data_IF_260262392416
#
_entry.id   IF_260262392416
#
_cell.length_a   1.000
_cell.length_b   1.000
_cell.length_c   1.000
_cell.angle_alpha   90.00
_cell.angle_beta   90.00
_cell.angle_gamma   90.00
#
_symmetry.space_group_name_H-M   'P 1'
#
loop_
_entity.id
_entity.type
_entity.pdbx_description
1 polymer ?
#
# COMPACT_ATOMS: atom_id res chain seq x y z
N UNK A 1 15.48 -5.64 20.73
CA UNK A 1 15.37 -6.46 22.48
C UNK A 1 15.33 -5.32 23.59
N UNK A 2 14.13 -6.28 24.20
CA UNK A 2 14.23 -5.55 25.33
C UNK A 2 15.45 -6.04 26.62
N UNK A 3 16.07 -5.14 27.06
CA UNK A 3 17.78 -5.53 27.84
C UNK A 3 17.29 -5.83 29.04
N UNK A 4 16.18 -4.77 29.95
CA UNK A 4 15.84 -5.63 30.78
C UNK A 4 15.46 -6.89 31.33
N UNK A 5 14.62 -7.26 30.05
CA UNK A 5 14.31 -8.94 30.20
C UNK A 5 15.08 -9.79 30.11
N UNK A 6 16.15 -9.50 29.27
CA UNK A 6 17.67 -10.40 29.46
C UNK A 6 18.48 -10.45 30.11
N UNK A 7 18.31 -9.49 31.09
CA UNK A 7 18.86 -9.14 33.00
C UNK A 7 18.03 -9.84 33.55
N UNK A 8 16.93 -9.82 33.11
CA UNK A 8 15.66 -10.79 34.50
C UNK A 8 16.45 -12.55 33.96
N UNK A 9 16.61 -12.92 32.73
CA UNK A 9 16.91 -13.94 32.14
C UNK A 9 18.61 -14.46 32.43
N UNK A 10 19.21 -13.47 33.07
CA UNK A 10 20.46 -13.68 33.12
C UNK A 10 21.52 -14.11 31.85
N UNK A 11 21.02 -13.38 30.56
CA UNK A 11 21.67 -13.45 29.27
C UNK A 11 22.49 -12.23 28.54
N UNK A 12 21.95 -11.18 30.06
CA UNK A 12 22.65 -9.32 29.67
C UNK A 12 23.10 -9.46 31.51
N UNK A 13 24.64 -8.84 31.69
CA UNK A 13 25.25 -8.15 32.60
C UNK A 13 24.31 -6.84 33.25
N UNK A 14 24.21 -6.50 34.15
CA UNK A 14 23.13 -5.34 34.56
C UNK A 14 24.17 -4.52 35.02
N UNK A 15 25.30 -4.74 35.40
CA UNK A 15 26.27 -3.48 35.70
C UNK A 15 26.55 -2.85 34.33
N UNK A 16 26.37 -3.69 33.27
CA UNK A 16 27.04 -3.69 31.92
C UNK A 16 25.69 -2.59 31.26
N UNK A 17 24.38 -3.25 31.92
CA UNK A 17 23.24 -2.21 31.30
C UNK A 17 23.63 -0.80 31.91
N UNK A 18 23.72 -0.77 33.30
CA UNK A 18 23.92 0.70 33.90
C UNK A 18 25.08 1.40 33.16
N UNK A 19 26.23 0.78 32.99
CA UNK A 19 27.58 1.77 32.63
C UNK A 19 26.79 2.10 30.70
N UNK A 20 25.93 1.73 30.02
CA UNK A 20 25.86 1.79 28.79
C UNK A 20 24.39 3.00 28.72
N UNK A 21 23.54 2.75 29.43
CA UNK A 21 21.84 3.45 29.77
C UNK A 21 22.44 4.56 30.57
N UNK A 22 23.37 5.47 30.53
CA UNK A 22 23.68 7.05 30.61
C UNK A 22 22.46 7.58 30.65
N UNK A 23 22.01 7.66 29.25
CA UNK A 23 21.40 8.81 28.43
C UNK A 23 20.40 8.03 27.27
N UNK A 24 19.13 8.06 27.83
CA UNK A 24 18.08 6.90 26.49
C UNK A 24 17.33 7.63 25.76
N UNK A 25 17.77 7.97 24.09
CA UNK A 25 16.65 8.39 23.58
C UNK A 25 15.82 7.50 22.75
N UNK A 26 14.48 8.05 22.97
CA UNK A 26 13.22 6.57 22.06
C UNK A 26 13.40 7.70 21.04
N UNK A 27 13.26 6.87 19.91
CA UNK A 27 13.17 6.84 18.40
C UNK A 27 11.57 6.01 18.43
N UNK A 28 10.88 6.68 17.83
CA UNK A 28 9.29 6.72 17.49
C UNK A 28 9.52 5.87 16.25
N UNK A 29 9.15 4.91 15.64
CA UNK A 29 8.97 3.70 14.31
C UNK A 29 8.19 4.82 13.54
N UNK A 30 8.39 4.50 12.16
CA UNK A 30 7.98 5.27 10.99
C UNK A 30 6.78 5.52 11.22
N UNK A 31 5.81 4.34 11.71
CA UNK A 31 3.89 4.36 11.85
C UNK A 31 3.96 5.30 12.57
N UNK A 32 4.50 5.52 13.80
CA UNK A 32 3.89 6.63 14.82
C UNK A 32 4.16 7.91 14.28
N UNK A 33 4.72 8.61 13.32
CA UNK A 33 5.26 9.78 12.16
C UNK A 33 4.74 9.82 11.26
N UNK A 34 3.52 9.25 10.71
CA UNK A 34 3.40 8.94 9.53
C UNK A 34 3.35 10.26 8.66
N UNK A 35 3.31 11.74 9.38
CA UNK A 35 3.58 13.34 8.85
C UNK A 35 4.74 13.33 8.07
N UNK A 36 6.08 12.18 8.51
CA UNK A 36 7.27 12.26 8.01
C UNK A 36 7.16 12.03 6.74
N UNK A 37 6.55 10.57 6.26
CA UNK A 37 6.47 9.43 5.38
C UNK A 37 6.77 10.81 3.89
N UNK A 38 5.65 11.15 3.52
CA UNK A 38 6.02 12.11 2.41
C UNK A 38 7.15 13.49 2.28
N UNK A 39 7.25 13.56 3.56
CA UNK A 39 8.90 14.32 3.25
C UNK A 39 9.89 13.31 3.04
N UNK A 40 10.18 12.56 3.79
CA UNK A 40 10.98 11.52 3.57
C UNK A 40 11.30 11.08 1.65
N UNK A 41 9.70 10.65 1.48
CA UNK A 41 9.73 9.99 0.03
C UNK A 41 10.16 11.25 -0.81
N UNK A 42 10.23 12.32 -0.40
CA UNK A 42 10.63 13.36 -1.66
C UNK A 42 11.60 13.56 -1.34
N UNK A 43 12.13 13.66 0.04
CA UNK A 43 13.82 13.74 0.03
C UNK A 43 14.63 12.64 -0.96
N UNK A 44 14.02 11.22 -0.38
CA UNK A 44 15.07 10.50 -0.87
C UNK A 44 15.19 10.24 -2.88
N UNK A 45 13.48 10.29 -3.58
CA UNK A 45 13.33 10.69 -4.65
C UNK A 45 14.02 11.48 -5.03
N UNK A 46 14.26 12.97 -4.71
CA UNK A 46 15.26 13.75 -4.87
C UNK A 46 16.83 13.09 -5.23
N UNK A 47 17.61 12.71 -4.10
CA UNK A 47 18.75 12.45 -3.78
C UNK A 47 18.75 11.06 -4.67
N UNK A 48 17.66 10.23 -4.92
CA UNK A 48 18.05 9.21 -6.12
C UNK A 48 17.58 9.53 -7.62
N UNK A 49 17.22 10.59 -7.86
CA UNK A 49 17.35 11.86 -8.95
C UNK A 49 18.55 12.14 -9.44
N UNK A 50 19.46 12.57 -8.31
CA UNK A 50 20.68 13.14 -8.49
C UNK A 50 21.32 12.19 -9.05
N UNK A 51 21.65 10.94 -8.21
CA UNK A 51 22.60 9.54 -8.38
C UNK A 51 22.09 9.11 -9.66
N UNK A 52 20.96 8.74 -10.22
CA UNK A 52 20.47 7.89 -11.34
C UNK A 52 20.27 8.95 -12.76
N UNK A 53 20.69 10.08 -12.23
CA UNK A 53 20.76 11.44 -13.80
C UNK A 53 19.41 11.38 -14.66
N UNK A 54 18.03 10.75 -13.42
CA UNK A 54 16.61 10.65 -14.05
C UNK A 54 15.90 11.83 -13.25
N UNK A 55 15.29 12.76 -14.01
CA UNK A 55 14.56 14.10 -13.12
C UNK A 55 13.07 13.20 -12.98
N UNK A 56 13.26 13.24 -12.03
CA UNK A 56 11.18 12.93 -11.27
C UNK A 56 11.08 14.23 -11.05
N UNK A 57 10.00 14.51 -11.63
CA UNK A 57 9.29 16.19 -11.58
C UNK A 57 8.00 15.67 -10.43
N UNK A 58 7.68 14.74 -10.40
CA UNK A 58 6.14 14.53 -9.53
C UNK A 58 6.13 13.21 -8.68
N UNK A 59 5.10 13.36 -7.68
CA UNK A 59 4.50 12.33 -6.92
C UNK A 59 2.99 12.32 -7.08
N UNK A 60 2.44 11.65 -7.39
CA UNK A 60 0.86 11.79 -7.38
C UNK A 60 0.75 11.64 -5.69
N UNK A 61 -0.62 12.60 -5.40
CA UNK A 61 -1.25 12.40 -4.50
C UNK A 61 -1.85 11.51 -4.17
N UNK A 62 -1.93 9.97 -4.67
CA UNK A 62 -2.80 8.77 -4.76
C UNK A 62 -1.15 7.68 -4.10
N UNK A 63 -0.22 8.17 -4.89
CA UNK A 63 1.01 7.43 -4.39
C UNK A 63 1.47 7.65 -3.13
N UNK A 64 1.58 9.01 -2.67
CA UNK A 64 1.60 9.53 -1.32
C UNK A 64 0.89 9.11 -0.23
N UNK A 65 -0.84 9.06 -0.53
CA UNK A 65 -1.31 8.21 0.31
C UNK A 65 -1.00 6.44 0.23
N UNK A 66 -1.00 5.66 -0.97
CA UNK A 66 -0.76 4.56 -0.83
C UNK A 66 0.94 4.50 -0.01
N UNK A 67 2.14 5.12 0.37
CA UNK A 67 2.76 5.44 1.61
C UNK A 67 2.04 5.06 2.60
N UNK A 68 1.81 6.91 3.09
CA UNK A 68 0.63 6.40 4.55
C UNK A 68 0.22 5.58 4.81
N UNK A 69 -0.35 4.68 4.10
CA UNK A 69 -1.46 3.22 4.66
C UNK A 69 0.02 2.17 4.83
N UNK A 70 1.04 2.26 4.80
CA UNK A 70 1.61 0.94 4.94
C UNK A 70 2.34 0.64 6.47
N UNK A 71 2.15 0.17 6.76
CA UNK A 71 2.83 -0.18 8.45
C UNK A 71 4.33 -0.22 8.95
N UNK A 72 5.35 0.16 7.49
CA UNK A 72 6.59 0.23 7.58
C UNK A 72 7.21 -0.57 8.44
N UNK A 73 7.17 -1.70 8.76
CA UNK A 73 7.93 -2.46 10.02
C UNK A 73 9.31 -2.86 9.57
N UNK A 74 10.18 -2.33 7.94
CA UNK A 74 11.31 -2.31 8.11
C UNK A 74 11.59 -0.31 8.11
N UNK A 75 10.77 0.28 8.97
CA UNK A 75 11.22 1.67 9.05
C UNK A 75 11.40 2.55 7.77
N UNK A 76 12.28 3.75 8.05
CA UNK A 76 13.09 4.60 6.84
C UNK A 76 14.11 3.75 6.01
N UNK A 77 14.23 1.96 6.10
CA UNK A 77 14.96 1.34 4.91
C UNK A 77 13.78 1.13 3.91
N UNK A 78 13.06 0.54 4.96
CA UNK A 78 11.42 0.22 3.97
C UNK A 78 11.48 0.71 3.01
N UNK A 79 10.91 2.10 3.33
CA UNK A 79 10.52 3.11 2.89
C UNK A 79 11.56 3.56 1.57
N UNK A 80 12.70 3.86 1.86
CA UNK A 80 13.95 3.77 1.01
C UNK A 80 13.97 3.14 -0.17
N UNK A 81 14.26 1.78 0.12
CA UNK A 81 14.57 1.02 -0.87
C UNK A 81 12.72 0.83 -1.44
N UNK A 82 11.48 1.02 -1.12
CA UNK A 82 10.17 1.26 -1.70
C UNK A 82 10.85 2.42 -2.71
N UNK A 83 11.08 3.58 -2.46
CA UNK A 83 10.98 4.48 -3.27
C UNK A 83 12.18 4.61 -4.38
N UNK A 84 13.07 3.66 -4.41
CA UNK A 84 13.97 3.21 -4.79
C UNK A 84 13.66 2.10 -5.99
N UNK A 85 12.60 1.31 -5.49
CA UNK A 85 12.37 0.76 -7.05
C UNK A 85 11.33 1.31 -7.81
N UNK A 86 10.22 2.08 -6.84
CA UNK A 86 9.52 2.84 -8.04
C UNK A 86 9.83 3.53 -8.88
N UNK A 87 11.23 4.38 -8.84
CA UNK A 87 12.02 4.97 -9.23
C UNK A 87 12.60 4.43 -10.98
N UNK A 88 13.22 2.94 -10.57
CA UNK A 88 13.52 1.90 -11.37
C UNK A 88 12.55 1.50 -12.54
N UNK A 89 11.16 1.70 -12.07
CA UNK A 89 10.40 1.56 -12.52
C UNK A 89 9.52 2.15 -13.44
N UNK A 90 9.37 3.27 -13.08
CA UNK A 90 8.94 4.58 -13.48
C UNK A 90 8.92 4.92 -14.92
N UNK A 91 8.05 5.48 -15.59
CA UNK A 91 8.49 5.92 -16.85
C UNK A 91 7.26 7.50 -17.01
N UNK A 92 8.88 8.42 -17.82
CA UNK A 92 8.26 9.63 -18.00
C UNK A 92 8.23 10.62 -16.51
N UNK A 93 9.05 9.81 -15.23
CA UNK A 93 9.43 11.30 -14.24
C UNK A 93 8.59 11.57 -13.52
N UNK A 94 7.30 10.81 -13.69
CA UNK A 94 6.01 11.19 -12.74
C UNK A 94 5.49 9.75 -11.67
N UNK A 95 5.92 9.63 -10.45
CA UNK A 95 5.43 8.39 -9.73
C UNK A 95 4.01 8.66 -9.43
N UNK A 96 3.47 6.95 -10.01
CA UNK A 96 2.33 6.54 -9.46
C UNK A 96 1.99 5.53 -9.00
N UNK A 97 1.00 5.31 -8.58
CA UNK A 97 0.51 4.05 -7.77
C UNK A 97 1.04 2.34 -8.60
N UNK A 98 0.97 2.68 -9.84
CA UNK A 98 1.71 1.82 -10.75
C UNK A 98 2.63 1.26 -10.35
N UNK A 99 3.72 2.19 -9.90
CA UNK A 99 5.14 2.36 -9.96
C UNK A 99 5.37 1.45 -8.74
N UNK A 100 4.29 1.27 -7.84
CA UNK A 100 4.90 0.70 -6.27
C UNK A 100 5.08 -0.73 -6.50
N UNK A 101 5.53 -1.30 -5.52
CA UNK A 101 5.56 -2.95 -4.75
C UNK A 101 4.03 -3.53 -5.34
N UNK A 102 3.68 -4.39 -5.84
CA UNK A 102 2.46 -4.83 -6.11
C UNK A 102 2.24 -5.36 -4.59
N UNK A 103 3.12 -5.75 -3.32
CA UNK A 103 2.27 -5.49 -2.61
C UNK A 103 1.68 -4.70 -1.65
N UNK A 104 2.12 -3.47 -1.68
CA UNK A 104 1.64 -2.07 -1.92
C UNK A 104 0.67 -1.77 -2.65
N UNK A 105 0.66 -2.29 -4.00
CA UNK A 105 -0.77 -1.42 -4.60
C UNK A 105 -1.55 -2.55 -4.10
N UNK A 106 -1.92 -3.80 -3.73
CA UNK A 106 -2.94 -4.73 -3.35
C UNK A 106 -3.39 -4.29 -1.96
N UNK A 107 -2.66 -3.76 -1.29
CA UNK A 107 -3.18 -2.68 0.16
C UNK A 107 -3.82 -1.44 0.01
N UNK A 108 -3.63 -1.09 -0.95
CA UNK A 108 -4.63 0.41 -1.20
C UNK A 108 -5.70 -0.32 -2.42
N UNK A 109 -5.59 -0.99 -3.02
CA UNK A 109 -6.85 -1.71 -3.34
C UNK A 109 -7.81 -2.28 -2.79
N UNK A 110 -7.25 -2.97 -1.30
CA UNK A 110 -8.49 -3.29 -0.55
C UNK A 110 -9.01 -2.12 0.20
N UNK A 111 -8.42 -1.10 0.36
CA UNK A 111 -8.70 -0.23 1.51
C UNK A 111 -9.92 0.78 0.61
N UNK A 112 -10.14 0.77 -0.59
CA UNK A 112 -11.96 0.96 -0.92
C UNK A 112 -12.68 -0.14 -0.80
N UNK A 113 -12.39 -1.00 -0.37
CA UNK A 113 -13.38 -2.27 -0.05
C UNK A 113 -13.91 -2.51 1.98
N UNK A 114 -15.21 -1.48 1.56
CA UNK A 114 -15.48 -1.71 3.43
C UNK A 114 -15.99 -3.05 3.79
N UNK A 115 -15.49 -4.32 3.07
CA UNK A 115 -16.07 -5.60 3.65
C UNK A 115 -15.04 -6.68 3.29
N UNK A 116 -13.88 -6.53 3.82
CA UNK A 116 -12.62 -7.38 4.24
C UNK A 116 -13.25 -8.07 4.76
N UNK A 117 -14.05 -9.16 4.71
CA UNK A 117 -14.55 -10.31 4.96
C UNK A 117 -15.98 -11.14 4.57
N UNK A 118 -16.11 -10.62 3.42
CA UNK A 118 -17.37 -11.78 3.13
C UNK A 118 -17.21 -12.22 1.64
N UNK A 119 -15.99 -13.28 1.85
CA UNK A 119 -15.99 -14.63 0.82
C UNK A 119 -16.71 -15.26 0.25
N UNK A 120 -17.86 -14.76 0.70
CA UNK A 120 -18.88 -15.48 -0.71
C UNK A 120 -18.55 -15.16 -1.95
N UNK A 121 -18.72 -16.20 -2.69
CA UNK A 121 -18.70 -16.01 -3.91
C UNK A 121 -20.07 -14.54 -4.73
N UNK A 122 -21.36 -15.30 -4.39
CA UNK A 122 -22.13 -14.36 -4.57
C UNK A 122 -21.92 -12.58 -4.36
N UNK A 123 -21.41 -12.50 -3.22
CA UNK A 123 -20.42 -11.12 -3.40
C UNK A 123 -19.57 -10.54 -3.96
N UNK A 124 -18.71 -11.42 -4.46
CA UNK A 124 -17.74 -11.12 -5.44
C UNK A 124 -18.67 -10.83 -7.31
N UNK A 125 -19.29 -12.03 -6.83
CA UNK A 125 -19.82 -12.03 -8.64
C UNK A 125 -20.98 -10.54 -8.43
N UNK A 126 -21.64 -10.05 -7.97
CA UNK A 126 -22.63 -9.23 -7.52
C UNK A 126 -21.48 -7.55 -7.65
N UNK A 127 -20.54 -7.95 -6.85
CA UNK A 127 -19.96 -6.58 -7.37
C UNK A 127 -18.71 -6.25 -8.71
N UNK A 128 -18.64 -7.42 -9.47
CA UNK A 128 -17.66 -8.06 -10.65
C UNK A 128 -18.95 -7.07 -11.95
N UNK A 129 -19.95 -7.65 -11.62
CA UNK A 129 -20.88 -7.77 -12.57
C UNK A 129 -21.44 -5.87 -12.01
N UNK A 130 -21.40 -5.30 -10.85
CA UNK A 130 -21.96 -3.85 -11.01
C UNK A 130 -20.87 -3.21 -11.82
N UNK A 131 -19.69 -3.48 -11.15
CA UNK A 131 -18.45 -2.88 -12.03
C UNK A 131 -18.30 -2.57 -13.63
N UNK A 132 -18.50 -3.85 -14.09
CA UNK A 132 -18.81 -3.82 -15.99
C UNK A 132 -19.94 -3.27 -16.04
N UNK A 133 -20.94 -3.21 -15.54
CA UNK A 133 -22.10 -2.20 -15.60
C UNK A 133 -21.94 -1.01 -15.74
N UNK A 134 -21.18 -0.54 -15.14
CA UNK A 134 -20.53 0.97 -14.45
C UNK A 134 -19.78 1.19 -15.84
N UNK A 135 -18.80 0.37 -16.43
CA UNK A 135 -17.85 0.45 -17.65
C UNK A 135 -18.25 0.71 -18.87
N UNK A 136 -19.47 -0.07 -18.70
CA UNK A 136 -20.37 -0.34 -20.16
C UNK A 136 -21.26 1.12 -19.95
N UNK A 137 -21.21 1.79 -19.06
CA UNK A 137 -22.20 2.78 -19.13
C UNK A 137 -23.93 2.47 -18.97
N UNK A 138 -24.43 1.52 -18.61
CA UNK A 138 -25.39 0.15 -18.89
C UNK A 138 -25.90 -0.24 -19.78
N UNK A 139 -24.53 -0.49 -21.01
CA UNK A 139 -25.31 -1.06 -21.97
C UNK A 139 -25.38 -2.75 -21.38
N UNK A 140 -26.11 -3.33 -21.22
CA UNK A 140 -26.48 -4.48 -20.92
C UNK A 140 -25.71 -5.99 -21.73
N UNK A 141 -26.24 -5.70 -22.92
CA UNK A 141 -25.55 -6.51 -24.08
C UNK A 141 -23.96 -6.66 -24.52
N UNK A 142 -23.45 -5.18 -24.65
CA UNK A 142 -22.30 -5.53 -23.93
C UNK A 142 -21.71 -6.01 -22.62
N UNK A 143 -22.24 -5.53 -21.33
CA UNK A 143 -21.38 -6.13 -20.35
C UNK A 143 -22.00 -7.55 -20.54
N UNK A 144 -22.83 -8.37 -20.83
CA UNK A 144 -23.01 -9.77 -20.98
C UNK A 144 -21.78 -10.30 -22.18
N UNK A 145 -21.61 -9.69 -22.81
CA UNK A 145 -20.19 -9.82 -24.06
C UNK A 145 -18.43 -9.95 -22.79
N UNK A 146 -18.87 -8.93 -22.37
CA UNK A 146 -17.29 -8.53 -21.62
C UNK A 146 -17.56 -9.82 -20.46
N UNK A 147 -18.35 -10.25 -19.28
CA UNK A 147 -18.46 -10.96 -18.68
C UNK A 147 -18.69 -12.66 -19.51
N UNK A 148 -18.51 -12.75 -20.39
CA UNK A 148 -19.03 -13.85 -21.54
C UNK A 148 -20.08 -14.81 -20.64
N UNK A 149 -21.37 -14.14 -20.24
CA UNK A 149 -22.58 -14.47 -19.86
C UNK A 149 -23.38 -14.83 -20.81
N UNK A 150 -24.65 -15.29 -20.83
CA UNK A 150 -25.73 -15.20 -21.63
C UNK A 150 -26.36 -14.26 -21.32
N UNK A 151 -27.25 -13.05 -21.98
CA UNK A 151 -27.74 -11.90 -21.47
C UNK A 151 -29.22 -12.03 -20.81
N UNK A 152 -29.46 -12.99 -21.12
CA UNK A 152 -30.54 -13.95 -19.96
C UNK A 152 -30.31 -14.08 -18.53
N UNK A 153 -28.59 -14.65 -18.61
CA UNK A 153 -28.56 -14.73 -17.00
C UNK A 153 -28.12 -13.26 -16.50
N UNK A 154 -27.60 -12.62 -17.31
CA UNK A 154 -27.20 -10.93 -16.93
C UNK A 154 -28.28 -10.34 -16.19
N UNK A 155 -29.46 -10.80 -16.95
CA UNK A 155 -30.74 -9.77 -16.24
C UNK A 155 -30.86 -10.68 -15.24
N UNK A 156 -31.57 -12.03 -14.93
CA UNK A 156 -31.41 -12.66 -13.72
C UNK A 156 -30.44 -11.57 -12.49
N UNK A 157 -29.23 -12.26 -12.76
CA UNK A 157 -28.56 -11.41 -11.94
C UNK A 157 -28.50 -10.34 -11.27
N UNK A 158 -28.80 -9.35 -12.45
CA UNK A 158 -28.97 -7.93 -11.84
C UNK A 158 -30.20 -7.93 -11.03
N UNK A 159 -31.51 -8.70 -11.27
CA UNK A 159 -32.36 -8.43 -10.34
C UNK A 159 -32.43 -9.47 -8.87
N UNK A 160 -31.40 -10.31 -9.12
CA UNK A 160 -31.31 -11.24 -7.54
C UNK A 160 -30.71 -10.39 -6.92
N UNK A 161 -29.24 -9.33 -7.16
CA UNK A 161 -28.57 -8.45 -7.05
C UNK A 161 -29.21 -7.57 -6.79
N UNK A 162 -30.16 -6.93 -6.97
CA UNK A 162 -30.52 -5.67 -6.98
C UNK A 162 -29.34 -4.55 -7.27
N UNK A 163 -28.86 -4.61 -8.05
CA UNK A 163 -27.74 -3.87 -9.19
C UNK A 163 -28.61 -3.01 -9.96
#
# INVERSE_FOLDING_TARGET
RNLQEEIRVGHFREDLFYRLSVFQVHLPSLRERAGDIKILATAFAKSFSECLSYAVNEMTPAFLEALEQQPWKGNIRELRNVIERSLIVCEGGRLDVCDLPLEIQNNHYECSDDNAGNFELAAMEKRHIARVLEYTKGNKTEAARLLKIGLTTLYRKIEEYKI
#
